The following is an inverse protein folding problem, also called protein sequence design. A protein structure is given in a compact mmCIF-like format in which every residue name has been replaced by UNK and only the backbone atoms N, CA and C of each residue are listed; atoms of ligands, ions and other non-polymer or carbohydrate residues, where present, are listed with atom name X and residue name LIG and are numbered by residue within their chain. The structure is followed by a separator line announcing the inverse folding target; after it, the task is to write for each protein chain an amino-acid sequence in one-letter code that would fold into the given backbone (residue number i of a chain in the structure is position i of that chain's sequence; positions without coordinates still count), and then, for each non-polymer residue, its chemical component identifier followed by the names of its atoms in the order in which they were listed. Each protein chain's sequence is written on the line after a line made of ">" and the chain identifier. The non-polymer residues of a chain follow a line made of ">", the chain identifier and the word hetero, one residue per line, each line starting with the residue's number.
data_IF_882836961157
#
_entry.id   IF_882836961157
#
_cell.length_a   1.000
_cell.length_b   1.000
_cell.length_c   1.000
_cell.angle_alpha   90.00
_cell.angle_beta   90.00
_cell.angle_gamma   90.00
#
_symmetry.space_group_name_H-M   'P 1'
#
loop_
_entity.id
_entity.type
_entity.pdbx_description
1 polymer ?
#
# COMPACT_ATOMS: atom_id res chain seq x y z
N UNK A 1 14.91 -5.19 -39.92
CA UNK A 1 14.03 -6.03 -39.45
C UNK A 1 12.57 -4.96 -39.30
N UNK A 2 11.68 -5.29 -40.32
CA UNK A 2 10.23 -4.95 -40.46
C UNK A 2 9.46 -5.62 -39.10
N UNK A 3 9.38 -4.28 -38.34
CA UNK A 3 7.73 -4.93 -37.49
C UNK A 3 7.04 -5.15 -37.95
N UNK A 4 6.01 -5.96 -38.30
CA UNK A 4 5.16 -6.64 -38.43
C UNK A 4 3.59 -6.11 -37.52
N UNK A 5 3.51 -5.23 -38.07
CA UNK A 5 2.56 -4.70 -36.65
C UNK A 5 1.24 -4.98 -37.81
N UNK A 6 -0.08 -5.94 -37.12
CA UNK A 6 -1.13 -6.00 -37.47
C UNK A 6 -1.98 -5.00 -38.14
N UNK A 7 -2.55 -5.08 -39.62
CA UNK A 7 -2.99 -3.97 -40.08
C UNK A 7 -4.28 -4.28 -39.53
N UNK A 8 -4.73 -3.22 -38.53
CA UNK A 8 -5.67 -2.96 -37.71
C UNK A 8 -6.73 -2.10 -38.72
N UNK A 9 -8.35 -2.98 -38.70
CA UNK A 9 -9.26 -2.61 -39.49
C UNK A 9 -10.23 -1.92 -38.44
N UNK A 10 -10.19 -1.73 -37.39
CA UNK A 10 -11.40 -1.21 -36.28
C UNK A 10 -10.74 -1.52 -35.26
N UNK A 11 -11.76 -0.42 -34.47
CA UNK A 11 -11.11 0.39 -32.72
C UNK A 11 -11.66 -0.78 -32.39
N UNK A 12 -12.09 -2.03 -32.29
CA UNK A 12 -11.95 -3.59 -31.33
C UNK A 12 -11.40 -4.21 -31.61
N UNK A 13 -10.64 -4.23 -32.75
CA UNK A 13 -8.80 -4.86 -33.20
C UNK A 13 -8.65 -4.32 -31.90
N UNK A 14 -8.01 -2.36 -31.69
CA UNK A 14 -7.28 -2.34 -30.82
C UNK A 14 -7.32 -1.76 -29.41
N UNK A 15 -8.40 -1.86 -29.09
CA UNK A 15 -9.07 -2.16 -27.49
C UNK A 15 -8.80 -3.88 -27.69
N UNK A 16 -8.98 -4.70 -28.24
CA UNK A 16 -8.50 -6.21 -27.69
C UNK A 16 -6.71 -6.05 -27.47
N UNK A 17 -6.24 -5.72 -28.45
CA UNK A 17 -4.42 -5.23 -28.39
C UNK A 17 -4.48 -4.89 -27.12
N UNK A 18 -4.68 -3.39 -26.79
CA UNK A 18 -4.36 -2.98 -25.41
C UNK A 18 -4.96 -4.29 -24.16
N UNK A 19 -6.23 -4.45 -24.30
CA UNK A 19 -6.47 -5.43 -23.22
C UNK A 19 -5.55 -6.44 -23.00
N UNK A 20 -5.07 -6.96 -24.06
CA UNK A 20 -4.31 -8.02 -24.18
C UNK A 20 -2.83 -7.24 -23.72
N UNK A 21 -2.34 -6.14 -23.86
CA UNK A 21 -1.05 -5.77 -23.47
C UNK A 21 -1.33 -5.75 -22.22
N UNK A 22 -2.42 -5.08 -21.44
CA UNK A 22 -2.89 -5.39 -19.89
C UNK A 22 -2.52 -6.26 -19.16
N UNK A 23 -2.90 -7.60 -19.99
CA UNK A 23 -3.04 -8.51 -19.00
C UNK A 23 -1.97 -9.12 -19.23
N UNK A 24 -0.84 -9.00 -20.13
CA UNK A 24 0.63 -9.26 -20.10
C UNK A 24 1.26 -8.16 -19.06
N UNK A 25 1.37 -7.44 -18.82
CA UNK A 25 1.62 -6.58 -17.58
C UNK A 25 0.99 -6.57 -16.21
N UNK A 26 -0.32 -6.87 -16.47
CA UNK A 26 -0.41 -7.66 -14.79
C UNK A 26 0.28 -8.82 -14.34
N UNK A 27 -0.07 -9.81 -15.50
CA UNK A 27 0.80 -11.31 -15.48
C UNK A 27 2.32 -10.92 -15.22
N UNK A 28 2.91 -9.75 -15.55
CA UNK A 28 4.19 -9.72 -15.07
C UNK A 28 4.68 -8.72 -13.69
N UNK A 29 3.88 -8.08 -13.45
CA UNK A 29 4.09 -7.53 -12.03
C UNK A 29 3.79 -8.01 -10.92
N UNK A 30 2.48 -8.76 -11.01
CA UNK A 30 1.70 -9.76 -10.07
C UNK A 30 1.82 -11.04 -10.05
N UNK A 31 2.63 -11.73 -10.95
CA UNK A 31 2.77 -12.92 -10.43
C UNK A 31 4.28 -13.20 -11.27
N UNK A 32 5.14 -12.75 -11.97
CA UNK A 32 6.09 -13.14 -12.56
C UNK A 32 7.32 -12.39 -11.24
N UNK A 33 7.26 -11.19 -11.33
CA UNK A 33 8.12 -10.09 -10.27
C UNK A 33 8.18 -10.69 -9.43
N UNK A 34 7.07 -11.11 -8.12
CA UNK A 34 7.28 -11.63 -6.74
C UNK A 34 8.25 -12.74 -6.84
N UNK A 35 7.90 -13.56 -7.58
CA UNK A 35 8.60 -15.26 -7.91
C UNK A 35 9.53 -15.23 -8.37
N UNK A 36 10.34 -13.99 -9.36
CA UNK A 36 11.37 -13.84 -9.72
C UNK A 36 12.92 -12.94 -8.53
N UNK A 37 12.11 -11.97 -7.67
CA UNK A 37 12.17 -11.64 -6.96
C UNK A 37 12.80 -12.23 -5.38
N UNK A 38 11.28 -13.52 -5.31
CA UNK A 38 11.62 -14.29 -4.27
C UNK A 38 13.08 -15.26 -4.48
N UNK A 39 12.93 -15.59 -5.79
CA UNK A 39 14.22 -16.54 -6.15
C UNK A 39 15.62 -16.24 -6.22
N UNK A 40 15.84 -15.30 -6.33
CA UNK A 40 16.74 -14.21 -5.90
C UNK A 40 17.34 -14.38 -4.25
N UNK A 41 16.64 -14.84 -3.09
CA UNK A 41 16.96 -14.65 -1.95
C UNK A 41 17.48 -16.34 -1.54
N UNK A 42 18.44 -16.82 -1.35
CA UNK A 42 18.99 -18.35 -1.07
C UNK A 42 18.92 -18.74 0.55
N UNK A 43 19.06 -20.03 1.25
CA UNK A 43 19.47 -19.91 2.36
C UNK A 43 20.93 -19.70 3.02
N UNK A 44 21.04 -18.83 3.51
CA UNK A 44 22.90 -18.62 4.46
C UNK A 44 23.49 -20.40 4.22
N UNK A 45 25.03 -20.16 4.37
CA UNK A 45 25.38 -21.29 4.67
C UNK A 45 26.14 -21.86 5.41
N UNK A 46 25.73 -22.81 6.60
CA UNK A 46 26.69 -22.90 7.61
C UNK A 46 27.75 -23.53 7.27
N UNK A 47 29.14 -23.72 8.53
CA UNK A 47 30.19 -24.45 8.67
C UNK A 47 29.79 -26.03 8.40
N UNK A 48 28.93 -26.88 8.70
CA UNK A 48 28.60 -28.02 8.49
C UNK A 48 27.87 -28.38 8.57
N UNK A 49 27.80 -28.70 6.69
CA UNK A 49 27.16 -28.82 5.81
C UNK A 49 26.22 -30.53 5.84
N UNK A 50 26.63 -31.27 6.60
CA UNK A 50 26.50 -32.81 7.14
C UNK A 50 25.81 -32.53 8.80
N UNK A 51 25.33 -31.74 8.97
CA UNK A 51 24.45 -31.12 10.02
C UNK A 51 22.89 -31.41 9.41
N UNK A 52 21.73 -31.50 10.23
CA UNK A 52 20.70 -31.19 10.30
C UNK A 52 20.47 -29.52 10.31
N UNK A 53 20.39 -28.78 8.92
CA UNK A 53 20.23 -27.46 9.20
C UNK A 53 18.88 -26.90 9.43
N UNK A 54 18.89 -26.02 10.18
CA UNK A 54 17.34 -25.39 10.77
C UNK A 54 17.09 -23.92 9.77
N UNK A 55 16.05 -23.91 8.84
CA UNK A 55 15.78 -22.58 8.40
C UNK A 55 14.79 -21.63 8.47
N UNK A 56 15.11 -20.60 9.72
CA UNK A 56 14.17 -19.59 10.02
C UNK A 56 13.83 -18.29 9.11
N UNK A 57 12.55 -18.50 9.29
CA UNK A 57 11.98 -16.79 8.30
C UNK A 57 11.56 -15.97 9.69
N UNK A 58 12.57 -14.49 9.37
CA UNK A 58 11.77 -13.72 10.25
C UNK A 58 10.72 -12.69 9.13
N UNK A 59 9.81 -12.33 10.07
CA UNK A 59 8.77 -11.11 9.30
C UNK A 59 8.82 -10.21 10.11
N UNK A 60 9.41 -8.72 9.97
CA UNK A 60 8.60 -7.70 10.78
C UNK A 60 7.90 -6.63 10.34
N UNK A 61 7.32 -6.40 10.78
CA UNK A 61 5.98 -4.84 10.78
C UNK A 61 5.23 -5.19 9.64
N UNK A 62 4.26 -6.19 8.96
CA UNK A 62 3.62 -5.91 8.35
C UNK A 62 2.25 -5.27 8.74
N UNK A 63 2.03 -4.59 9.42
CA UNK A 63 1.66 -2.88 9.84
C UNK A 63 0.25 -2.54 8.83
N UNK A 64 -0.55 -3.35 8.99
CA UNK A 64 -1.63 -3.56 8.37
C UNK A 64 -2.42 -1.95 8.11
N UNK A 65 -1.78 -1.05 7.49
CA UNK A 65 -2.60 -0.13 7.36
C UNK A 65 -3.95 0.43 7.48
N UNK A 66 -4.52 1.61 8.00
CA UNK A 66 -6.17 1.56 8.50
C UNK A 66 -6.38 3.02 8.72
N UNK A 67 -7.48 3.11 8.76
CA UNK A 67 -8.18 4.60 8.85
C UNK A 67 -7.47 5.43 10.04
N UNK A 68 -6.79 5.07 10.71
CA UNK A 68 -5.41 5.77 11.75
C UNK A 68 -4.18 5.86 10.91
N UNK A 69 -4.18 5.24 10.07
CA UNK A 69 -2.98 5.53 9.45
C UNK A 69 -2.52 6.93 8.79
N UNK A 70 -3.74 7.03 7.47
CA UNK A 70 -4.26 8.78 7.35
C UNK A 70 -5.01 9.23 7.68
N UNK A 71 -5.37 10.09 8.84
CA UNK A 71 -6.27 10.80 9.10
C UNK A 71 -6.52 11.87 8.06
N UNK A 72 -7.92 11.76 8.05
CA UNK A 72 -8.44 13.03 6.98
C UNK A 72 -8.44 12.19 5.11
N UNK A 73 -7.92 10.77 5.26
CA UNK A 73 -8.26 10.81 3.60
C UNK A 73 -9.66 10.44 3.51
N UNK A 74 -10.16 10.25 2.14
CA UNK A 74 -11.51 9.65 2.24
C UNK A 74 -11.26 8.28 1.86
N UNK A 75 -12.49 7.64 2.24
CA UNK A 75 -12.51 6.04 2.21
C UNK A 75 -12.03 5.78 1.10
N UNK A 76 -12.54 6.26 0.03
CA UNK A 76 -11.95 5.21 -1.31
C UNK A 76 -11.14 5.57 -1.67
N UNK A 77 -10.10 6.50 -1.08
CA UNK A 77 -8.52 6.19 -0.80
C UNK A 77 -7.98 5.70 -0.32
N UNK A 78 -8.25 5.30 0.77
CA UNK A 78 -8.31 4.86 1.67
C UNK A 78 -8.44 2.72 1.50
N UNK A 79 -9.46 2.98 0.63
CA UNK A 79 -9.67 1.32 0.47
C UNK A 79 -8.36 0.99 -0.40
N UNK A 80 -8.42 1.85 -1.44
CA UNK A 80 -7.02 1.64 -2.53
C UNK A 80 -6.10 1.50 -2.10
N UNK A 81 -5.29 2.50 -0.66
CA UNK A 81 -4.49 2.31 -0.41
C UNK A 81 -4.14 0.66 0.66
N UNK A 82 -4.96 0.82 1.27
CA UNK A 82 -5.18 -0.83 1.80
C UNK A 82 -5.30 -2.15 1.09
N UNK A 83 -5.91 -2.43 -0.41
CA UNK A 83 -5.98 -3.06 -1.28
C UNK A 83 -4.26 -3.33 -1.54
N UNK A 84 -3.53 -2.14 -1.98
CA UNK A 84 -1.91 -1.66 -2.95
C UNK A 84 -1.47 -2.10 -1.80
N UNK A 85 -1.22 -2.28 -0.45
CA UNK A 85 -0.67 -2.47 0.39
C UNK A 85 -1.08 -3.83 0.68
N UNK A 86 -1.97 -4.69 0.75
CA UNK A 86 -2.31 -5.78 1.08
C UNK A 86 -1.93 -6.79 0.12
N UNK A 87 -1.70 -6.43 -1.23
CA UNK A 87 -2.09 -7.20 -2.35
C UNK A 87 -0.52 -7.30 -2.41
N UNK A 88 0.48 -6.29 -2.19
CA UNK A 88 2.27 -6.34 -2.75
C UNK A 88 2.35 -7.54 -0.75
N UNK A 89 1.82 -7.19 -0.05
CA UNK A 89 2.71 -7.86 1.46
C UNK A 89 1.89 -9.35 0.84
N UNK A 90 0.81 -9.71 0.65
CA UNK A 90 0.30 -11.09 0.20
C UNK A 90 1.30 -12.09 -0.80
N UNK A 91 1.36 -11.57 -2.20
CA UNK A 91 1.78 -11.57 -3.21
C UNK A 91 3.87 -11.95 -2.79
N UNK A 92 4.49 -11.02 -2.25
CA UNK A 92 5.71 -11.23 -1.73
C UNK A 92 6.03 -12.11 -0.71
N UNK A 93 5.14 -12.17 0.43
CA UNK A 93 5.08 -13.22 1.59
C UNK A 93 4.92 -14.63 0.66
N UNK A 94 3.64 -14.71 0.22
CA UNK A 94 3.94 -15.77 -0.76
C UNK A 94 4.52 -16.81 -1.20
N UNK A 95 5.33 -15.65 -2.11
CA UNK A 95 6.01 -15.91 -3.13
C UNK A 95 7.64 -16.57 -2.30
N UNK A 96 8.14 -15.39 -1.10
CA UNK A 96 9.08 -16.01 -0.32
C UNK A 96 9.00 -17.74 0.48
N UNK A 97 7.59 -17.36 1.16
CA UNK A 97 7.22 -18.98 1.37
C UNK A 97 7.58 -19.99 0.30
N UNK A 98 6.78 -19.96 -0.78
CA UNK A 98 6.55 -21.08 -1.89
C UNK A 98 8.43 -21.25 -2.01
N UNK A 99 9.47 -20.37 -2.40
CA UNK A 99 10.81 -20.29 -2.83
C UNK A 99 11.53 -21.03 -1.59
N UNK A 100 11.37 -20.30 -0.87
CA UNK A 100 12.32 -20.54 0.66
C UNK A 100 11.90 -21.78 1.24
N UNK A 101 10.78 -22.27 1.73
CA UNK A 101 10.09 -23.31 2.20
C UNK A 101 11.04 -23.40 3.40
N UNK A 102 10.91 -22.19 4.59
CA UNK A 102 11.33 -22.59 5.43
C UNK A 102 10.68 -23.39 6.63
N UNK A 103 11.52 -24.08 7.48
CA UNK A 103 11.16 -25.08 8.58
C UNK A 103 10.14 -24.39 9.86
N UNK A 104 10.67 -23.04 10.01
CA UNK A 104 9.92 -22.24 11.15
C UNK A 104 9.98 -20.87 10.95
N UNK A 105 8.97 -19.75 11.18
CA UNK A 105 8.27 -18.45 10.60
C UNK A 105 8.24 -18.04 12.24
N UNK A 106 8.97 -16.73 12.19
CA UNK A 106 8.79 -16.08 13.64
C UNK A 106 8.19 -14.75 13.06
N UNK A 107 6.86 -13.67 13.61
CA UNK A 107 7.07 -12.78 13.39
C UNK A 107 7.13 -11.93 14.38
N UNK A 108 7.53 -10.50 14.27
CA UNK A 108 7.91 -10.01 15.18
C UNK A 108 7.32 -8.19 15.30
N UNK A 109 6.36 -8.63 15.86
CA UNK A 109 5.21 -7.68 16.62
C UNK A 109 4.96 -6.77 14.90
N UNK A 110 3.78 -5.81 15.37
CA UNK A 110 3.12 -4.81 14.57
C UNK A 110 2.72 -5.50 13.64
N UNK A 111 1.61 -6.16 13.70
CA UNK A 111 0.39 -7.12 12.74
C UNK A 111 -0.61 -5.77 12.00
N UNK A 112 -0.95 -5.32 13.19
CA UNK A 112 -1.87 -4.28 12.80
C UNK A 112 -1.36 -3.03 13.02
N UNK A 113 -2.52 -2.47 12.40
CA UNK A 113 -1.58 -0.55 12.91
C UNK A 113 -2.48 0.07 13.74
N UNK A 114 -3.40 -0.23 13.93
CA UNK A 114 -4.15 0.33 15.25
C UNK A 114 -4.88 -1.23 16.27
N UNK A 115 -4.14 -2.28 16.67
CA UNK A 115 -4.60 -3.34 17.57
C UNK A 115 -4.63 -2.41 18.93
N UNK A 116 -3.95 -2.10 18.90
CA UNK A 116 -3.88 -1.73 20.60
C UNK A 116 -4.93 -0.14 21.25
N UNK A 117 -5.72 0.59 20.08
CA UNK A 117 -7.17 1.40 20.52
C UNK A 117 -8.05 0.83 19.91
N UNK A 118 -8.54 0.05 18.58
CA UNK A 118 -9.56 -0.16 18.22
C UNK A 118 -10.69 -1.03 19.28
N UNK A 119 -11.90 -0.56 18.62
CA UNK A 119 -13.18 -1.94 18.90
C UNK A 119 -13.01 -3.26 18.89
N UNK A 120 -13.53 -4.07 19.39
CA UNK A 120 -13.63 -5.78 19.38
C UNK A 120 -13.50 -5.88 18.15
N UNK A 121 -15.10 -5.40 17.37
CA UNK A 121 -15.57 -5.57 16.46
C UNK A 121 -14.82 -5.25 15.18
N UNK A 122 -13.75 -3.90 15.10
CA UNK A 122 -12.76 -3.53 14.20
C UNK A 122 -11.57 -4.52 14.45
N UNK A 123 -10.83 -5.03 15.99
CA UNK A 123 -9.98 -5.80 15.20
C UNK A 123 -10.27 -7.13 14.92
N UNK A 124 -11.18 -7.78 15.40
CA UNK A 124 -11.62 -8.99 14.75
C UNK A 124 -11.93 -8.65 13.04
N UNK A 125 -11.91 -7.87 12.70
CA UNK A 125 -12.38 -7.54 11.18
C UNK A 125 -11.00 -7.40 10.41
N UNK A 126 -9.88 -6.80 11.29
CA UNK A 126 -8.27 -6.64 10.64
C UNK A 126 -7.68 -8.11 11.13
N UNK A 127 -8.10 -8.69 12.01
CA UNK A 127 -7.14 -9.94 12.50
C UNK A 127 -7.41 -10.60 11.24
N UNK A 128 -9.21 -10.89 10.65
CA UNK A 128 -9.75 -11.27 9.74
C UNK A 128 -8.57 -11.50 8.47
N UNK A 129 -8.70 -9.82 8.27
CA UNK A 129 -7.98 -9.26 7.28
C UNK A 129 -6.19 -9.91 7.39
N UNK A 130 -5.58 -9.87 8.11
CA UNK A 130 -4.56 -10.45 8.26
C UNK A 130 -3.89 -12.05 8.15
N UNK A 131 -5.09 -12.65 8.58
CA UNK A 131 -5.48 -13.98 8.11
C UNK A 131 -5.72 -14.10 6.57
N UNK A 132 -6.48 -13.41 5.98
CA UNK A 132 -6.49 -13.36 4.55
C UNK A 132 -5.00 -13.75 3.69
N UNK A 133 -4.45 -12.59 4.22
CA UNK A 133 -3.09 -12.14 4.07
C UNK A 133 -1.62 -13.33 3.75
N UNK A 134 -1.82 -13.73 5.23
CA UNK A 134 -0.62 -14.22 5.40
C UNK A 134 -1.02 -15.75 6.13
N UNK A 135 -2.30 -16.27 6.36
CA UNK A 135 -2.80 -17.77 6.76
C UNK A 135 -3.66 -18.28 6.37
N UNK A 136 -3.54 -18.05 4.60
CA UNK A 136 -4.87 -18.55 3.91
C UNK A 136 -4.79 -20.68 3.61
N UNK A 137 -5.43 -21.33 3.45
CA UNK A 137 -5.30 -23.20 3.64
C UNK A 137 -4.29 -23.62 3.18
N UNK A 138 -3.32 -22.48 1.74
CA UNK A 138 -2.50 -23.13 1.17
C UNK A 138 -1.29 -23.19 2.53
N UNK A 139 -1.08 -22.29 3.35
CA UNK A 139 0.00 -21.99 4.11
C UNK A 139 -0.38 -22.94 5.34
N UNK A 140 -1.47 -22.91 5.57
CA UNK A 140 -2.30 -23.91 7.33
C UNK A 140 -1.58 -25.58 6.82
N UNK A 141 -1.39 -25.81 5.65
CA UNK A 141 -1.07 -26.95 5.02
C UNK A 141 0.45 -27.89 5.35
N UNK A 142 1.22 -26.61 5.74
CA UNK A 142 2.56 -26.78 6.05
C UNK A 142 2.73 -26.10 6.93
N UNK A 143 2.21 -25.05 7.50
CA UNK A 143 2.46 -23.94 8.68
C UNK A 143 1.19 -24.23 9.74
N UNK A 144 1.73 -24.35 10.82
CA UNK A 144 0.60 -24.79 12.09
C UNK A 144 1.22 -23.58 12.90
N UNK A 145 0.14 -22.65 13.32
CA UNK A 145 0.40 -21.44 14.28
C UNK A 145 0.61 -22.30 15.51
N UNK A 146 1.84 -21.97 16.61
CA UNK A 146 2.14 -22.56 17.60
C UNK A 146 2.90 -23.67 17.47
N UNK A 147 3.20 -23.99 16.53
CA UNK A 147 4.45 -25.41 16.23
C UNK A 147 5.58 -24.93 15.34
N UNK A 148 5.23 -24.25 13.96
CA UNK A 148 6.19 -23.69 13.30
C UNK A 148 5.97 -22.51 12.54
N UNK A 149 4.96 -22.04 12.92
CA UNK A 149 4.78 -20.46 12.48
C UNK A 149 4.14 -19.56 13.79
N UNK A 150 5.11 -18.83 14.12
CA UNK A 150 4.59 -18.05 15.70
C UNK A 150 4.73 -16.60 15.28
N UNK A 151 3.51 -16.32 15.90
CA UNK A 151 3.14 -14.63 16.14
C UNK A 151 3.61 -14.19 17.48
N UNK A 152 4.01 -14.38 18.04
CA UNK A 152 4.24 -14.56 19.73
C UNK A 152 4.64 -13.40 20.38
N UNK A 153 5.26 -12.21 19.15
CA UNK A 153 5.55 -11.34 19.88
C UNK A 153 5.24 -9.69 19.77
N UNK A 154 4.03 -9.45 20.37
CA UNK A 154 4.06 -8.14 20.36
C UNK A 154 4.61 -7.02 20.16
N UNK A 155 3.78 -6.18 19.21
CA UNK A 155 4.37 -4.37 18.70
C UNK A 155 3.51 -3.43 19.39
N UNK A 156 4.53 -2.18 19.36
CA UNK A 156 3.10 -1.47 20.32
C UNK A 156 2.21 -0.87 19.47
N UNK A 157 1.87 -1.13 18.13
CA UNK A 157 0.54 -0.99 17.26
C UNK A 157 -0.06 -2.02 17.99
N UNK A 158 0.55 -3.14 18.37
CA UNK A 158 -1.16 -4.21 19.02
C UNK A 158 -1.24 -4.09 19.85
N UNK A 159 -0.46 -3.56 21.35
CA UNK A 159 -1.35 -3.59 22.57
C UNK A 159 -0.60 -2.22 23.41
N UNK A 160 0.03 -1.09 22.96
CA UNK A 160 0.59 -0.44 23.45
C UNK A 160 1.69 0.07 24.01
N UNK A 161 2.45 0.72 24.51
CA UNK A 161 4.03 0.92 24.92
C UNK A 161 4.29 1.38 26.28
N UNK A 162 4.62 0.74 26.86
CA UNK A 162 5.22 0.92 28.59
C UNK A 162 4.09 1.17 29.38
N UNK A 163 3.69 2.39 30.05
CA UNK A 163 2.42 2.58 30.66
C UNK A 163 1.31 3.04 30.16
N UNK A 164 1.35 3.00 28.94
CA UNK A 164 0.01 3.02 28.12
C UNK A 164 -0.13 1.89 26.95
N UNK A 165 0.51 0.45 27.71
CA UNK A 165 -0.02 -0.47 27.60
C UNK A 165 -1.33 -1.12 27.99
N UNK A 166 -2.44 -1.27 26.90
CA UNK A 166 -4.12 -1.95 27.11
C UNK A 166 -3.84 -3.37 28.13
N UNK A 167 -4.14 -3.66 29.57
CA UNK A 167 -4.26 -4.90 29.32
C UNK A 167 -5.48 -5.57 28.78
N UNK A 168 -6.79 -5.18 28.35
CA UNK A 168 -7.52 -5.63 27.16
C UNK A 168 -7.08 -6.15 25.86
N UNK A 169 -5.82 -5.20 24.98
CA UNK A 169 -5.30 -5.74 24.38
C UNK A 169 -4.37 -6.13 24.41
N UNK A 170 -3.48 -6.79 25.37
CA UNK A 170 -2.56 -7.52 25.56
C UNK A 170 -3.58 -8.63 25.87
N UNK A 171 -4.64 -9.11 26.76
CA UNK A 171 -5.59 -10.46 26.28
C UNK A 171 -6.14 -10.78 25.24
N UNK A 172 -6.39 -9.62 23.90
CA UNK A 172 -7.22 -10.19 22.80
C UNK A 172 -5.88 -10.96 22.09
N UNK A 173 -4.56 -9.77 22.48
CA UNK A 173 -3.00 -10.54 21.79
C UNK A 173 -3.36 -11.47 21.66
N UNK A 174 -2.91 -11.83 22.93
CA UNK A 174 -3.06 -13.61 23.32
C UNK A 174 -3.83 -14.65 23.12
N UNK A 175 -5.04 -14.17 23.05
CA UNK A 175 -5.82 -14.55 22.10
C UNK A 175 -5.57 -15.39 20.87
N UNK A 176 -5.52 -13.91 20.09
CA UNK A 176 -5.31 -14.07 18.92
C UNK A 176 -3.71 -15.18 18.42
N UNK A 177 -2.87 -14.44 18.67
CA UNK A 177 -1.90 -14.73 18.28
C UNK A 177 -0.78 -15.43 19.17
N UNK A 178 -0.91 -15.61 20.44
CA UNK A 178 -0.32 -16.49 21.36
C UNK A 178 0.27 -15.57 22.87
N UNK A 179 0.50 -16.68 23.20
CA UNK A 179 1.66 -15.79 24.59
C UNK A 179 2.67 -15.31 24.23
N UNK A 180 2.95 -13.95 24.49
CA UNK A 180 3.75 -13.16 24.58
C UNK A 180 5.21 -13.33 25.55
N UNK A 181 4.93 -13.90 26.55
CA UNK A 181 5.96 -14.64 27.47
C UNK A 181 6.26 -15.77 27.18
N UNK A 182 7.44 -16.49 26.44
CA UNK A 182 7.50 -17.72 26.21
C UNK A 182 8.92 -18.34 25.69
N UNK A 183 9.08 -19.48 25.91
CA UNK A 183 10.24 -20.50 25.37
C UNK A 183 9.73 -21.05 24.12
N UNK A 184 9.93 -20.84 22.94
CA UNK A 184 9.89 -21.80 21.78
C UNK A 184 11.46 -22.75 21.84
N UNK A 185 11.02 -24.26 21.64
CA UNK A 185 12.76 -24.93 21.18
C UNK A 185 12.62 -25.47 20.08
N UNK A 186 13.98 -25.00 19.35
CA UNK A 186 13.91 -25.54 18.25
C UNK A 186 15.43 -26.22 17.77
N UNK A 187 14.96 -27.28 17.50
CA UNK A 187 16.36 -28.24 16.90
C UNK A 187 17.88 -27.81 18.02
N UNK A 188 17.90 -28.08 19.75
CA UNK A 188 18.65 -27.28 20.66
C UNK A 188 18.89 -25.99 20.58
N UNK A 189 18.12 -25.41 19.91
CA UNK A 189 18.30 -23.60 20.57
C UNK A 189 16.46 -23.12 21.11
N UNK A 190 16.67 -22.12 22.25
CA UNK A 190 15.62 -21.77 22.95
C UNK A 190 15.19 -20.25 22.17
N UNK A 191 14.12 -20.13 21.49
CA UNK A 191 13.73 -18.76 20.58
C UNK A 191 12.66 -17.77 22.46
N UNK A 192 13.61 -16.97 22.88
CA UNK A 192 12.93 -16.85 23.84
C UNK A 192 12.28 -15.55 23.37
N UNK A 193 10.69 -15.34 23.72
CA UNK A 193 10.20 -14.05 23.02
C UNK A 193 9.61 -13.44 24.31
N UNK A 194 9.71 -12.05 24.47
CA UNK A 194 9.24 -10.66 25.13
C UNK A 194 8.51 -10.05 25.01
N UNK A 195 7.43 -9.62 26.25
CA UNK A 195 6.37 -8.66 25.75
C UNK A 195 7.39 -7.29 26.32
N UNK A 196 8.12 -6.76 25.23
CA UNK A 196 8.99 -5.76 25.20
C UNK A 196 8.41 -4.32 25.75
N UNK A 197 7.13 -4.33 25.04
CA UNK A 197 5.79 -3.11 25.43
C UNK A 197 5.50 -2.89 27.01
N UNK A 198 5.34 -4.25 27.26
CA UNK A 198 4.99 -4.55 28.84
C UNK A 198 5.93 -4.31 29.78
N UNK A 199 7.01 -4.98 29.28
CA UNK A 199 8.28 -4.76 30.58
C UNK A 199 8.81 -3.77 30.30
N UNK A 200 8.63 -3.09 29.47
CA UNK A 200 9.26 -1.12 29.30
C UNK A 200 8.55 -0.12 30.27
N UNK A 201 6.80 -0.72 31.03
CA UNK A 201 6.12 -0.12 31.63
C UNK A 201 6.69 0.04 33.16
N UNK A 202 6.75 1.47 33.74
CA UNK A 202 7.00 1.82 34.98
C UNK A 202 5.69 1.19 36.21
N UNK A 203 4.12 0.81 36.03
CA UNK A 203 3.40 0.44 36.47
C UNK A 203 3.84 -1.66 36.64
N UNK A 204 3.43 -1.81 37.87
CA UNK A 204 3.76 -3.37 38.05
C UNK A 204 2.60 -3.89 37.73
N UNK A 205 1.15 -3.57 37.67
CA UNK A 205 0.60 -4.44 37.09
C UNK A 205 0.51 -4.20 35.37
N UNK A 206 1.21 -3.88 34.58
CA UNK A 206 1.53 -3.69 33.31
C UNK A 206 3.04 -5.02 33.18
N UNK A 207 3.74 -4.73 34.13
CA UNK A 207 5.34 -4.58 33.81
C UNK A 207 5.50 -6.63 34.66
N UNK A 208 5.04 -6.51 35.57
CA UNK A 208 5.16 -7.80 36.30
C UNK A 208 4.78 -9.30 35.40
N UNK A 209 3.98 -9.46 34.57
CA UNK A 209 3.66 -10.69 33.85
C UNK A 209 5.39 -10.88 33.40
N UNK A 210 5.67 -9.94 32.11
CA UNK A 210 6.61 -9.89 31.55
C UNK A 210 7.75 -9.85 32.08
N UNK A 211 8.39 -9.67 33.44
CA UNK A 211 9.35 -9.03 34.15
C UNK A 211 9.14 -10.74 34.69
N UNK A 212 8.38 -11.09 35.67
CA UNK A 212 8.48 -12.59 35.97
C UNK A 212 8.93 -13.73 35.40
N UNK A 213 8.60 -13.27 33.79
CA UNK A 213 8.82 -14.17 32.71
C UNK A 213 10.39 -14.29 32.99
N UNK A 214 11.21 -13.59 32.72
CA UNK A 214 12.10 -12.96 32.11
C UNK A 214 13.29 -13.74 33.25
N UNK A 215 12.52 -13.25 35.03
CA UNK A 215 13.29 -13.53 36.05
C UNK A 215 13.14 -15.31 36.42
N UNK A 216 12.01 -15.27 35.80
CA UNK A 216 11.96 -17.06 35.98
C UNK A 216 12.48 -18.26 34.92
N UNK A 217 13.24 -17.61 34.26
CA UNK A 217 14.06 -17.97 33.11
C UNK A 217 14.90 -19.06 34.29
N UNK A 218 15.41 -20.23 33.58
CA UNK A 218 16.24 -21.17 34.10
C UNK A 218 17.82 -20.63 33.32
N UNK A 219 18.93 -21.22 34.39
CA UNK A 219 20.19 -20.95 34.05
C UNK A 219 20.40 -21.13 32.15
N UNK A 220 21.06 -20.76 31.49
CA UNK A 220 21.30 -21.41 30.02
C UNK A 220 21.74 -22.44 30.36
N UNK A 221 21.07 -23.32 29.24
CA UNK A 221 21.55 -24.79 29.23
C UNK A 221 21.99 -24.97 27.09
N UNK A 222 21.55 -24.26 26.89
CA UNK A 222 21.13 -23.92 25.06
C UNK A 222 21.60 -22.65 24.64
N UNK A 223 21.86 -22.57 23.86
CA UNK A 223 22.27 -21.42 23.00
C UNK A 223 20.52 -20.58 22.61
N UNK A 224 20.96 -19.32 23.12
CA UNK A 224 19.34 -18.64 23.36
C UNK A 224 19.23 -17.51 21.80
N UNK A 225 18.22 -17.67 21.37
CA UNK A 225 17.94 -16.18 20.34
C UNK A 225 16.65 -15.24 20.87
N UNK A 226 17.17 -14.55 21.55
CA UNK A 226 15.65 -13.25 21.95
C UNK A 226 15.32 -12.50 20.73
N UNK A 227 13.97 -12.86 20.90
CA UNK A 227 13.33 -12.28 19.92
C UNK A 227 12.28 -11.39 20.55
N UNK A 228 12.08 -9.64 20.08
CA UNK A 228 11.82 -8.53 20.89
C UNK A 228 10.99 -7.82 19.54
N UNK A 229 9.91 -6.91 19.96
CA UNK A 229 9.62 -5.87 18.85
C UNK A 229 10.30 -4.98 18.64
N UNK A 230 10.90 -4.32 20.09
CA UNK A 230 11.39 -3.24 20.33
C UNK A 230 13.04 -3.53 20.36
N UNK A 231 13.71 -3.08 19.79
CA UNK A 231 14.87 -3.03 19.45
C UNK A 231 15.35 -2.54 21.37
N UNK A 232 17.08 -3.17 21.64
CA UNK A 232 17.35 -3.20 22.62
C UNK A 232 18.36 -1.99 22.77
N UNK A 233 18.40 -1.07 23.92
CA UNK A 233 19.08 0.43 23.75
C UNK A 233 20.82 0.29 23.36
N UNK A 234 21.21 1.18 22.65
CA UNK A 234 22.43 1.13 22.13
C UNK A 234 22.75 2.38 22.08
N UNK A 235 24.78 2.38 21.71
CA UNK A 235 24.94 4.10 21.80
C UNK A 235 24.03 4.82 20.11
N UNK A 236 24.22 5.70 20.07
CA UNK A 236 23.24 6.55 19.45
C UNK A 236 24.34 6.47 18.14
N UNK A 237 25.74 6.38 18.45
CA UNK A 237 27.05 6.88 17.62
C UNK A 237 27.28 5.37 17.14
N UNK A 238 26.65 4.00 17.54
CA UNK A 238 26.48 2.84 16.56
C UNK A 238 26.00 3.01 15.71
N UNK A 239 26.68 2.10 14.56
CA UNK A 239 26.54 2.27 13.01
C UNK A 239 25.76 0.93 12.94
N UNK A 240 24.92 0.94 12.26
CA UNK A 240 23.92 -0.03 11.81
C UNK A 240 24.21 -0.77 10.84
N UNK A 241 25.48 -0.51 10.28
CA UNK A 241 26.06 -1.00 9.07
C UNK A 241 25.06 -1.15 7.56
N UNK A 242 26.09 -1.34 6.37
CA UNK A 242 25.60 -0.57 5.16
C UNK A 242 24.43 -1.04 4.37
N UNK A 243 23.62 -1.96 4.94
CA UNK A 243 22.32 -2.21 4.38
C UNK A 243 21.27 -1.54 4.70
N UNK A 244 21.10 -0.52 6.11
CA UNK A 244 20.44 0.11 6.50
C UNK A 244 20.18 1.61 4.97
N UNK A 245 18.82 2.03 5.25
CA UNK A 245 18.26 2.89 4.14
C UNK A 245 18.81 3.97 5.03
N UNK A 246 18.33 4.66 5.79
CA UNK A 246 18.54 6.08 6.32
C UNK A 246 19.89 5.39 7.24
N UNK A 247 20.55 6.84 7.29
CA UNK A 247 22.00 6.90 8.00
C UNK A 247 22.13 6.64 9.51
N UNK A 248 20.89 7.11 10.00
CA UNK A 248 20.67 7.48 11.61
C UNK A 248 19.71 6.24 11.72
N UNK A 249 19.77 5.65 12.78
CA UNK A 249 19.23 5.17 14.01
C UNK A 249 19.21 6.19 15.26
N UNK A 250 17.72 6.03 15.99
CA UNK A 250 16.93 7.62 16.36
C UNK A 250 16.53 6.87 17.89
N UNK A 251 17.80 6.90 18.66
CA UNK A 251 18.14 5.73 20.03
C UNK A 251 17.03 6.49 20.91
N UNK A 252 16.74 7.42 21.07
CA UNK A 252 15.89 8.25 22.07
C UNK A 252 14.65 9.21 21.59
N UNK A 253 14.36 8.79 20.11
CA UNK A 253 12.53 9.27 19.81
C UNK A 253 11.69 8.36 20.49
N UNK A 254 10.97 9.49 20.97
CA UNK A 254 9.93 8.92 21.73
C UNK A 254 8.71 9.91 21.19
N UNK A 255 7.64 9.22 20.99
CA UNK A 255 5.85 9.59 20.49
C UNK A 255 5.02 9.47 22.06
N UNK A 256 3.90 8.92 21.63
CA UNK A 256 2.37 9.18 22.40
C UNK A 256 2.74 7.73 22.31
N UNK A 257 2.68 6.81 23.57
CA UNK A 257 2.95 5.03 22.97
C UNK A 257 4.06 4.53 22.42
N UNK A 258 5.22 5.41 22.02
CA UNK A 258 5.94 5.27 21.55
C UNK A 258 7.67 5.66 21.78
N UNK A 259 8.45 4.75 21.40
CA UNK A 259 10.12 4.60 21.93
C UNK A 259 10.77 3.52 20.72
N UNK A 260 11.79 4.30 20.31
CA UNK A 260 12.52 3.21 19.25
C UNK A 260 13.50 2.09 19.67
N UNK A 261 13.70 2.49 21.12
CA UNK A 261 14.34 1.33 22.15
C UNK A 261 13.59 1.25 23.26
N UNK A 262 13.91 0.09 23.94
CA UNK A 262 14.12 -0.45 25.40
C UNK A 262 14.79 0.16 26.11
N UNK A 263 14.58 0.93 27.40
CA UNK A 263 15.39 1.47 28.15
C UNK A 263 16.97 1.10 28.66
N UNK A 264 18.09 1.68 28.85
CA UNK A 264 19.10 1.51 28.84
C UNK A 264 19.41 0.37 30.18
N UNK A 265 18.75 0.73 31.11
CA UNK A 265 18.60 -0.16 32.38
C UNK A 265 18.09 -1.44 32.45
N UNK A 266 16.64 -1.46 30.99
CA UNK A 266 15.85 -2.35 31.14
C UNK A 266 16.29 -3.34 30.04
N UNK A 267 17.40 -3.11 28.83
CA UNK A 267 18.34 -3.70 28.03
C UNK A 267 19.21 -4.19 28.77
N UNK A 268 19.69 -3.67 29.82
CA UNK A 268 20.67 -4.24 30.49
C UNK A 268 20.29 -5.19 31.02
N UNK A 269 19.33 -5.39 31.73
CA UNK A 269 18.83 -6.45 32.53
C UNK A 269 18.23 -7.59 32.21
N UNK A 270 17.65 -7.40 30.50
CA UNK A 270 17.47 -8.14 29.78
C UNK A 270 18.24 -8.86 29.33
N UNK A 271 19.35 -8.25 28.50
CA UNK A 271 20.51 -9.02 28.35
C UNK A 271 21.19 -10.13 29.67
N UNK A 272 20.85 -9.37 30.48
CA UNK A 272 22.10 -9.79 31.58
C UNK A 272 21.14 -11.47 32.13
N UNK A 273 19.94 -11.12 32.33
CA UNK A 273 19.46 -12.31 32.38
C UNK A 273 18.75 -13.39 31.63
N UNK A 274 18.78 -12.96 30.53
CA UNK A 274 18.15 -13.72 29.30
C UNK A 274 19.77 -14.45 29.11
N UNK A 275 20.67 -14.40 28.89
CA UNK A 275 21.59 -14.74 28.56
C UNK A 275 21.65 -14.60 26.88
N UNK A 276 21.15 -13.91 26.06
CA UNK A 276 21.17 -14.39 24.37
C UNK A 276 22.52 -14.52 24.13
N UNK A 277 22.81 -15.43 22.70
CA UNK A 277 23.55 -15.35 21.91
C UNK A 277 23.48 -14.82 20.50
N UNK A 278 22.22 -14.42 20.04
CA UNK A 278 21.45 -13.65 19.51
C UNK A 278 20.23 -13.27 19.64
N UNK A 279 20.08 -11.81 19.27
CA UNK A 279 18.67 -10.89 19.37
C UNK A 279 18.02 -10.53 17.51
N UNK A 280 17.16 -11.04 17.76
CA UNK A 280 16.19 -10.47 16.23
C UNK A 280 14.97 -9.36 17.11
N UNK A 281 14.98 -8.17 16.21
CA UNK A 281 14.23 -7.16 17.03
C UNK A 281 12.99 -6.37 15.52
N UNK A 282 11.95 -5.79 15.74
CA UNK A 282 11.71 -4.70 14.76
C UNK A 282 11.16 -3.25 14.84
N UNK A 283 10.53 -2.94 14.77
CA UNK A 283 9.91 -1.59 15.17
C UNK A 283 10.45 -0.50 14.41
N UNK A 284 11.87 -0.58 14.25
CA UNK A 284 12.29 0.51 13.18
C UNK A 284 12.42 0.59 11.68
N UNK A 285 11.38 -0.62 11.76
CA UNK A 285 11.39 -0.87 9.69
C UNK A 285 12.14 -1.01 9.18
N UNK A 286 13.57 -0.59 9.56
CA UNK A 286 14.55 -0.42 8.67
C UNK A 286 15.89 -0.89 9.20
N UNK A 287 16.79 -2.21 8.40
CA UNK A 287 18.03 -2.65 8.95
C UNK A 287 18.73 -1.93 10.06
N UNK A 288 19.01 -2.77 10.75
CA UNK A 288 20.01 -2.63 11.85
C UNK A 288 20.70 -3.39 12.37
N UNK A 289 22.21 -3.68 12.18
CA UNK A 289 23.40 -4.94 12.70
C UNK A 289 24.06 -4.56 13.59
N UNK A 290 24.23 -4.68 15.10
CA UNK A 290 24.94 -4.49 16.02
C UNK A 290 25.56 -5.28 16.89
N UNK A 291 26.37 -5.29 17.50
CA UNK A 291 27.05 -5.86 18.34
C UNK A 291 26.69 -5.38 19.65
N UNK A 292 25.77 -5.75 20.67
CA UNK A 292 26.01 -5.35 22.34
C UNK A 292 27.55 -4.98 22.58
N UNK A 293 27.77 -4.33 23.43
CA UNK A 293 28.83 -4.53 24.46
C UNK A 293 28.74 -5.36 25.85
N UNK A 294 27.58 -5.95 25.68
CA UNK A 294 27.79 -7.39 26.71
C UNK A 294 27.96 -8.59 26.11
N UNK A 295 28.24 -8.58 24.83
CA UNK A 295 28.19 -9.41 24.21
C UNK A 295 27.50 -9.98 22.21
N UNK A 296 26.42 -9.91 22.69
CA UNK A 296 25.43 -10.20 21.86
C UNK A 296 25.16 -9.34 20.29
N UNK A 297 25.10 -10.24 19.28
CA UNK A 297 25.05 -9.10 17.55
C UNK A 297 23.33 -9.04 17.92
N UNK A 298 22.87 -8.07 17.55
CA UNK A 298 21.19 -7.94 17.55
C UNK A 298 21.58 -7.19 15.75
N UNK A 299 19.78 -7.83 15.11
CA UNK A 299 19.53 -7.43 14.04
C UNK A 299 18.27 -7.18 14.43
N UNK A 300 17.85 -5.67 13.79
CA UNK A 300 17.23 -5.30 13.67
C UNK A 300 16.54 -5.72 12.32
N UNK A 301 14.98 -6.14 12.09
CA UNK A 301 14.87 -6.93 10.88
C UNK A 301 14.00 -5.95 10.38
N UNK A 302 14.02 -5.37 9.24
CA UNK A 302 13.77 -4.67 8.60
C UNK A 302 12.04 -4.77 7.90
N UNK A 303 11.03 -4.02 7.65
CA UNK A 303 9.69 -4.01 7.39
C UNK A 303 9.29 -4.82 6.02
N UNK A 304 8.71 -5.86 6.00
CA UNK A 304 7.97 -6.08 4.54
C UNK A 304 7.38 -5.32 4.21
N UNK A 305 6.49 -4.44 5.10
CA UNK A 305 5.50 -3.42 4.37
C UNK A 305 6.08 -2.09 3.45
N UNK A 306 5.11 -2.05 2.21
CA UNK A 306 5.84 -1.15 1.75
C UNK A 306 5.02 0.22 2.06
N UNK A 307 4.44 0.36 2.81
CA UNK A 307 4.07 1.61 3.55
C UNK A 307 4.82 2.31 4.54
N UNK A 308 5.95 1.60 5.20
CA UNK A 308 6.47 1.39 6.78
C UNK A 308 7.73 2.38 6.53
N UNK A 309 8.00 3.92 5.69
CA UNK A 309 8.61 4.64 5.33
C UNK A 309 10.12 3.71 5.05
N UNK A 310 10.30 2.94 4.15
CA UNK A 310 11.34 2.09 3.46
C UNK A 310 11.17 2.20 2.43
N UNK A 311 12.01 1.80 1.49
CA UNK A 311 12.01 1.95 0.59
C UNK A 311 12.21 0.50 -0.56
N UNK A 312 13.16 -0.22 0.50
CA UNK A 312 13.73 -1.82 0.04
C UNK A 312 12.96 -2.65 1.01
N UNK A 313 11.71 -2.76 1.27
CA UNK A 313 11.09 -3.69 2.13
C UNK A 313 11.69 -5.42 2.19
N UNK A 314 12.26 -6.01 2.88
CA UNK A 314 12.71 -7.04 3.31
C UNK A 314 12.31 -8.22 4.09
N UNK A 315 13.06 -9.39 4.07
CA UNK A 315 12.58 -10.53 5.03
C UNK A 315 14.16 -10.91 6.05
N UNK A 316 14.44 -11.32 6.90
CA UNK A 316 15.33 -11.92 7.37
C UNK A 316 15.10 -13.67 7.40
N UNK A 317 16.59 -13.88 6.55
CA UNK A 317 16.75 -15.59 6.47
C UNK A 317 17.56 -16.15 7.60
N UNK A 318 17.38 -17.04 8.23
CA UNK A 318 18.28 -17.58 9.08
C UNK A 318 18.66 -19.20 8.89
N UNK A 319 20.11 -19.51 9.10
CA UNK A 319 19.96 -21.10 8.84
C UNK A 319 21.08 -21.50 10.04
N UNK A 320 20.48 -22.73 10.82
CA UNK A 320 21.69 -22.87 11.95
C UNK A 320 22.04 -24.23 12.37
N UNK A 321 23.11 -24.53 13.15
CA UNK A 321 22.73 -26.04 13.72
C UNK A 321 23.25 -25.80 15.06
N UNK A 322 23.30 -26.84 15.75
CA UNK A 322 23.86 -27.34 17.03
C UNK A 322 24.29 -28.04 16.93
N UNK A 323 26.02 -27.79 17.55
CA UNK A 323 27.18 -28.34 17.65
C UNK A 323 27.69 -28.87 18.67
N UNK A 324 27.38 -29.75 19.57
CA UNK A 324 28.73 -29.71 21.07
C UNK A 324 28.07 -28.70 22.20
N UNK A 325 26.21 -28.41 21.48
CA UNK A 325 25.80 -27.15 22.26
C UNK A 325 26.12 -25.36 21.97
N UNK A 326 27.09 -25.43 20.90
CA UNK A 326 27.07 -24.17 20.75
C UNK A 326 26.21 -23.75 19.04
N UNK A 327 25.54 -22.54 19.33
CA UNK A 327 25.17 -21.84 17.94
C UNK A 327 26.16 -21.71 17.00
N UNK A 328 25.55 -22.29 15.82
CA UNK A 328 26.70 -22.72 14.47
C UNK A 328 25.67 -21.64 13.33
N UNK A 329 25.32 -20.69 12.89
CA UNK A 329 24.52 -20.13 12.29
C UNK A 329 25.30 -18.70 10.92
N UNK A 330 24.04 -18.57 10.13
CA UNK A 330 24.69 -17.31 9.47
C UNK A 330 23.30 -17.00 9.20
N UNK A 331 22.82 -15.45 8.53
CA UNK A 331 21.69 -15.13 8.34
C UNK A 331 21.95 -13.60 7.85
N UNK A 332 20.85 -13.30 6.90
CA UNK A 332 20.93 -12.57 5.92
C UNK A 332 19.37 -11.99 5.39
N UNK A 333 19.99 -10.92 5.30
CA UNK A 333 17.99 -9.88 4.79
C UNK A 333 18.30 -10.43 3.15
N UNK A 334 16.87 -10.80 2.56
CA UNK A 334 16.36 -10.49 1.36
C UNK A 334 15.28 -10.21 1.12
N UNK A 335 15.30 -8.91 -0.05
CA UNK A 335 14.50 -8.24 -0.69
C UNK A 335 13.35 -8.75 -1.10
N UNK A 336 12.31 -8.17 -0.66
CA UNK A 336 11.33 -8.26 -1.24
C UNK A 336 10.55 -7.12 -2.75
N UNK A 337 9.63 -7.48 -3.44
CA UNK A 337 9.49 -6.87 -4.72
C UNK A 337 9.60 -5.24 -4.45
N UNK A 338 10.38 -4.79 -5.43
CA UNK A 338 10.13 -2.66 -5.09
C UNK A 338 9.17 -1.97 -5.00
N UNK A 339 8.31 -1.25 -3.90
CA UNK A 339 7.29 -0.69 -4.11
C UNK A 339 6.72 0.39 -5.16
N UNK A 340 6.00 0.59 -5.53
CA UNK A 340 5.32 1.18 -6.33
C UNK A 340 6.07 1.47 -7.78
N UNK A 341 6.53 0.29 -8.26
CA UNK A 341 7.16 -0.06 -9.75
C UNK A 341 5.58 -0.88 -10.73
N UNK A 342 5.07 -1.41 -9.95
CA UNK A 342 3.60 -1.90 -10.65
C UNK A 342 3.10 -0.44 -10.77
N UNK A 343 2.73 0.55 -9.81
CA UNK A 343 1.52 1.46 -9.63
C UNK A 343 2.16 2.24 -10.89
N UNK A 344 3.48 2.54 -10.85
CA UNK A 344 4.23 3.51 -12.28
C UNK A 344 3.80 2.82 -13.77
N UNK A 345 4.25 2.08 -13.49
CA UNK A 345 3.90 1.00 -15.04
C UNK A 345 2.51 0.92 -15.11
N UNK A 346 1.66 0.61 -14.28
CA UNK A 346 0.05 0.80 -14.74
C UNK A 346 -0.20 2.22 -15.02
N UNK A 347 -0.10 3.57 -14.32
CA UNK A 347 -0.28 4.86 -14.40
C UNK A 347 0.29 5.51 -16.16
N UNK A 348 1.61 4.71 -16.56
CA UNK A 348 2.36 5.03 -17.47
C UNK A 348 1.53 4.06 -18.92
N UNK A 349 1.11 2.86 -18.43
CA UNK A 349 0.65 2.05 -19.71
C UNK A 349 -1.11 2.38 -19.87
N UNK A 350 -1.83 3.23 -18.61
CA UNK A 350 -2.95 3.85 -19.08
C UNK A 350 -2.78 5.06 -19.60
N UNK A 351 -2.07 6.33 -19.56
CA UNK A 351 -1.61 7.03 -19.83
C UNK A 351 -1.43 7.27 -21.63
N UNK A 352 -1.09 5.77 -21.79
CA UNK A 352 -0.14 5.54 -23.26
C UNK A 352 -1.40 4.83 -23.86
N UNK A 353 -2.07 3.74 -23.52
CA UNK A 353 -3.54 3.75 -23.98
C UNK A 353 -4.18 4.50 -24.24
N UNK A 354 -4.31 5.51 -23.09
CA UNK A 354 -5.16 6.57 -23.60
C UNK A 354 -4.70 7.71 -24.77
N UNK A 355 -3.24 7.68 -24.72
CA UNK A 355 -2.81 8.45 -25.91
C UNK A 355 -3.31 7.99 -27.34
N UNK A 356 -3.02 6.59 -27.59
CA UNK A 356 -3.10 5.72 -28.59
C UNK A 356 -4.78 5.25 -28.94
N UNK A 357 -5.67 5.66 -28.02
CA UNK A 357 -7.19 5.60 -28.09
C UNK A 357 -7.07 6.94 -28.81
N UNK A 358 -6.96 8.34 -28.61
CA UNK A 358 -6.87 9.28 -28.91
C UNK A 358 -6.59 9.39 -30.28
N UNK A 359 -5.07 8.74 -30.62
CA UNK A 359 -4.67 9.06 -32.03
C UNK A 359 -5.57 8.24 -32.64
N UNK A 360 -5.94 6.95 -32.39
CA UNK A 360 -6.62 6.04 -33.45
C UNK A 360 -8.29 6.96 -33.91
N UNK A 361 -8.86 7.50 -32.81
CA UNK A 361 -9.86 8.11 -32.92
C UNK A 361 -10.45 9.64 -33.89
N UNK A 362 -8.63 10.11 -33.41
CA UNK A 362 -8.41 11.32 -34.95
C UNK A 362 -8.12 10.88 -36.62
N UNK A 363 -7.35 9.54 -36.25
CA UNK A 363 -6.94 9.41 -37.65
C UNK A 363 -8.49 7.80 -38.09
N UNK A 364 -9.53 7.94 -37.57
CA UNK A 364 -10.29 7.25 -38.28
C UNK A 364 -11.60 7.64 -38.14
N UNK A 365 -11.18 9.45 -38.49
CA UNK A 365 -12.14 10.53 -38.82
C UNK A 365 -12.85 10.07 -40.11
N UNK A 366 -14.07 9.84 -40.29
CA UNK A 366 -14.81 9.70 -42.02
C UNK A 366 -14.94 10.74 -42.57
N UNK A 367 -14.29 10.98 -43.52
CA UNK A 367 -13.82 11.64 -44.57
C UNK A 367 -15.28 13.03 -44.73
N UNK A 368 -16.87 11.77 -44.38
CA UNK A 368 -18.22 11.92 -44.96
C UNK A 368 -17.88 13.94 -43.75
N UNK A 369 -17.49 14.26 -42.72
CA UNK A 369 -17.33 15.41 -42.24
C UNK A 369 -16.73 16.36 -43.02
N UNK A 370 -15.82 16.18 -43.75
CA UNK A 370 -15.50 17.33 -44.93
C UNK A 370 -16.81 17.76 -46.05
N UNK A 371 -17.74 16.83 -46.39
CA UNK A 371 -18.58 17.39 -47.30
C UNK A 371 -20.06 18.02 -46.52
N UNK A 372 -20.33 18.28 -44.84
CA UNK A 372 -21.60 18.74 -44.92
C UNK A 372 -21.28 19.94 -43.95
N UNK A 373 -20.56 20.78 -44.48
CA UNK A 373 -20.48 22.64 -44.41
C UNK A 373 -21.35 22.76 -45.75
N UNK A 374 -22.74 22.47 -46.10
CA UNK A 374 -23.41 23.37 -47.05
C UNK A 374 -23.66 24.61 -46.33
N UNK A 375 -23.25 25.97 -46.73
CA UNK A 375 -23.46 27.18 -45.64
C UNK A 375 -24.68 26.88 -44.75
N UNK A 376 -24.64 26.96 -44.12
CA UNK A 376 -26.03 27.51 -43.47
C UNK A 376 -25.48 29.39 -43.83
N UNK A 377 -26.01 29.44 -44.42
CA UNK A 377 -27.46 30.60 -44.41
C UNK A 377 -27.64 31.15 -43.40
N UNK A 378 -26.57 32.06 -42.38
CA UNK A 378 -26.57 32.89 -41.45
C UNK A 378 -28.09 33.93 -42.59
N UNK A 379 -28.82 33.63 -42.13
CA UNK A 379 -29.30 35.58 -42.32
C UNK A 379 -28.95 36.65 -41.07
N UNK A 380 -27.78 36.65 -41.48
CA UNK A 380 -27.11 37.71 -41.50
C UNK A 380 -27.93 39.28 -42.01
N UNK A 381 -28.80 39.85 -40.94
CA UNK A 381 -29.26 41.08 -41.58
C UNK A 381 -28.83 42.15 -43.24
N UNK A 382 -29.79 41.20 -44.07
CA UNK A 382 -29.32 41.81 -45.57
C UNK A 382 -29.43 42.76 -45.82
N UNK A 383 -28.69 43.92 -46.02
CA UNK A 383 -28.92 45.13 -46.40
C UNK A 383 -30.35 45.70 -47.30
N UNK A 384 -30.90 44.53 -47.44
CA UNK A 384 -32.69 45.26 -47.80
C UNK A 384 -33.43 45.26 -46.62
N UNK A 385 -32.87 44.84 -45.09
CA UNK A 385 -33.90 44.76 -44.12
C UNK A 385 -33.48 46.35 -43.64
N UNK A 386 -32.24 46.88 -43.86
CA UNK A 386 -31.59 48.18 -42.87
C UNK A 386 -32.56 49.07 -43.55
N UNK A 387 -32.52 48.78 -45.45
CA UNK A 387 -33.48 50.06 -46.98
C UNK A 387 -35.04 50.17 -46.05
N UNK A 388 -35.42 48.77 -45.55
CA UNK A 388 -36.74 48.49 -45.57
C UNK A 388 -36.95 49.23 -44.37
N UNK A 389 -36.07 49.26 -43.04
CA UNK A 389 -36.48 50.08 -41.87
C UNK A 389 -35.79 51.62 -41.83
N UNK A 390 -35.18 51.78 -42.89
CA UNK A 390 -34.77 53.49 -43.46
C UNK A 390 -35.88 54.24 -44.07
N UNK A 391 -36.96 52.92 -44.78
CA UNK A 391 -37.74 53.55 -45.80
C UNK A 391 -39.39 53.88 -44.95
N UNK A 392 -39.58 52.52 -43.57
CA UNK A 392 -40.38 52.98 -43.06
C UNK A 392 -40.03 54.15 -42.33
N UNK A 393 -38.99 54.52 -41.28
CA UNK A 393 -38.44 55.68 -40.63
C UNK A 393 -38.57 56.96 -41.16
N UNK A 394 -38.69 56.91 -42.87
CA UNK A 394 -38.79 58.05 -43.18
C UNK A 394 -40.35 58.35 -43.59
N UNK A 395 -41.33 57.69 -43.78
CA UNK A 395 -42.84 57.41 -44.01
C UNK A 395 -43.32 57.95 -42.16
N UNK A 396 -43.12 57.29 -41.00
CA UNK A 396 -43.50 57.53 -40.04
C UNK A 396 -42.69 59.41 -39.98
N UNK A 397 -42.04 60.23 -40.32
CA UNK A 397 -41.38 61.68 -40.20
C UNK A 397 -42.61 62.42 -40.51
N UNK A 398 -43.53 62.02 -41.55
CA UNK A 398 -44.28 62.90 -42.75
C UNK A 398 -45.61 62.95 -41.94
N UNK A 399 -45.81 61.99 -40.89
CA UNK A 399 -47.25 62.29 -40.51
C UNK A 399 -47.48 62.82 -38.78
N UNK A 400 -48.13 64.39 -39.07
CA UNK A 400 -48.15 65.01 -37.47
C UNK A 400 -50.14 64.27 -37.17
N UNK A 401 -49.58 63.32 -35.79
CA UNK A 401 -50.52 63.88 -35.35
C UNK A 401 -51.60 62.61 -35.73
N UNK A 402 -51.70 61.26 -34.15
CA UNK A 402 -52.68 60.62 -33.71
C UNK A 402 -52.20 60.33 -32.47
N UNK A 403 -53.14 60.87 -31.42
CA UNK A 403 -53.08 60.15 -30.21
C UNK A 403 -53.82 58.51 -30.21
N UNK A 404 -52.76 57.83 -29.48
CA UNK A 404 -53.46 56.31 -29.50
C UNK A 404 -53.27 55.82 -27.71
N UNK A 405 -54.16 55.64 -26.99
CA UNK A 405 -54.21 55.26 -26.01
C UNK A 405 -53.78 54.46 -25.26
N UNK A 406 -52.52 54.80 -24.11
CA UNK A 406 -51.91 53.38 -23.97
C UNK A 406 -52.84 52.17 -22.86
N UNK A 407 -53.16 51.18 -23.78
CA UNK A 407 -53.41 50.17 -22.78
C UNK A 407 -52.39 49.08 -22.52
N UNK A 408 -51.57 49.28 -21.49
CA UNK A 408 -51.15 48.27 -20.98
C UNK A 408 -49.91 48.58 -20.07
N UNK A 409 -50.02 48.72 -18.45
CA UNK A 409 -49.33 48.78 -17.73
C UNK A 409 -48.64 47.30 -18.08
N UNK A 410 -47.63 47.10 -18.59
CA UNK A 410 -46.64 45.80 -17.89
C UNK A 410 -45.85 46.61 -17.09
N UNK A 411 -45.75 45.91 -15.71
CA UNK A 411 -44.52 45.88 -14.74
C UNK A 411 -43.24 45.88 -15.52
N UNK A 412 -42.38 46.91 -14.99
CA UNK A 412 -40.53 46.22 -15.58
C UNK A 412 -40.24 45.08 -15.24
N UNK A 413 -40.28 43.90 -15.23
CA UNK A 413 -39.12 42.42 -14.80
C UNK A 413 -38.25 42.45 -15.90
N UNK A 414 -37.98 43.47 -16.51
CA UNK A 414 -37.25 43.51 -17.72
C UNK A 414 -35.90 42.84 -17.62
N UNK A 415 -35.00 43.64 -16.57
CA UNK A 415 -33.56 43.07 -16.38
C UNK A 415 -33.49 41.91 -15.90
N UNK A 416 -34.00 41.27 -14.64
CA UNK A 416 -34.05 39.37 -14.76
C UNK A 416 -34.24 38.88 -15.85
N UNK A 417 -34.83 39.22 -16.56
CA UNK A 417 -35.29 38.23 -18.20
C UNK A 417 -34.13 38.18 -19.12
N UNK A 418 -33.80 40.08 -18.78
CA UNK A 418 -32.39 39.97 -20.33
C UNK A 418 -31.40 38.88 -19.56
N UNK A 419 -31.38 39.29 -18.08
CA UNK A 419 -29.56 38.45 -17.22
C UNK A 419 -30.14 36.86 -17.60
N UNK A 420 -31.46 36.44 -17.61
CA UNK A 420 -31.54 35.27 -17.37
C UNK A 420 -31.59 34.29 -19.02
N UNK A 421 -32.08 35.36 -19.91
CA UNK A 421 -32.04 35.33 -21.36
C UNK A 421 -30.41 35.35 -22.06
N UNK A 422 -29.53 36.35 -20.86
CA UNK A 422 -28.27 36.81 -22.05
C UNK A 422 -27.41 35.18 -21.36
N UNK A 423 -27.85 34.96 -20.18
CA UNK A 423 -27.02 33.68 -19.53
C UNK A 423 -27.24 31.90 -20.41
N UNK A 424 -28.71 32.08 -21.00
CA UNK A 424 -29.11 31.11 -21.34
C UNK A 424 -28.37 30.81 -22.87
N UNK A 425 -28.09 32.25 -23.80
CA UNK A 425 -27.87 32.14 -25.08
C UNK A 425 -26.23 32.10 -25.14
N UNK A 426 -25.56 32.80 -23.47
CA UNK A 426 -24.03 31.99 -23.67
C UNK A 426 -23.93 30.75 -23.12
N UNK A 427 -24.90 30.07 -22.54
CA UNK A 427 -24.40 28.48 -21.99
C UNK A 427 -24.80 28.09 -23.54
N UNK A 428 -26.04 28.19 -23.97
CA UNK A 428 -26.17 27.64 -25.46
C UNK A 428 -24.70 27.80 -26.44
N UNK A 429 -24.51 28.57 -26.65
CA UNK A 429 -23.54 29.33 -27.54
C UNK A 429 -22.29 28.51 -26.67
N UNK A 430 -21.65 28.14 -26.45
CA UNK A 430 -20.83 27.70 -25.24
C UNK A 430 -21.06 26.08 -25.34
N UNK A 431 -22.19 25.33 -25.31
CA UNK A 431 -22.42 24.22 -25.69
C UNK A 431 -22.33 24.03 -27.04
N UNK A 432 -22.75 24.68 -27.66
CA UNK A 432 -23.11 24.81 -29.49
C UNK A 432 -20.75 24.52 -29.71
N UNK A 433 -19.98 25.63 -28.87
CA UNK A 433 -18.79 25.57 -29.50
C UNK A 433 -18.02 24.30 -28.83
N UNK A 434 -18.82 23.83 -27.42
CA UNK A 434 -17.79 22.75 -26.92
C UNK A 434 -18.34 21.19 -27.94
N UNK A 435 -19.94 21.09 -28.38
CA UNK A 435 -20.13 20.23 -29.52
C UNK A 435 -19.27 20.03 -30.87
N UNK A 436 -18.97 21.30 -31.47
CA UNK A 436 -18.37 21.50 -32.42
C UNK A 436 -16.83 21.12 -32.61
N UNK A 437 -16.15 21.08 -31.12
CA UNK A 437 -15.05 21.21 -30.70
C UNK A 437 -15.03 19.61 -30.56
N UNK A 438 -16.02 19.02 -29.55
CA UNK A 438 -16.22 16.98 -29.41
C UNK A 438 -15.84 16.38 -30.69
N UNK A 439 -16.28 16.86 -32.00
CA UNK A 439 -17.04 16.33 -33.04
C UNK A 439 -15.88 16.56 -33.73
N UNK A 440 -15.36 18.07 -34.00
CA UNK A 440 -13.74 18.07 -34.23
C UNK A 440 -12.62 17.25 -34.08
N UNK A 441 -12.63 17.08 -32.83
CA UNK A 441 -11.68 15.82 -32.32
C UNK A 441 -11.92 14.14 -32.15
N UNK A 442 -13.29 14.17 -32.30
CA UNK A 442 -13.74 12.58 -32.76
C UNK A 442 -13.93 11.97 -30.77
N UNK A 443 -13.96 13.47 -30.25
CA UNK A 443 -13.90 13.28 -28.59
C UNK A 443 -15.11 11.90 -27.85
N UNK A 444 -15.96 12.15 -28.47
CA UNK A 444 -17.14 11.51 -28.20
C UNK A 444 -16.82 9.79 -28.52
N UNK A 445 -16.27 9.59 -29.46
CA UNK A 445 -15.89 8.19 -29.75
C UNK A 445 -14.74 7.96 -28.86
N UNK A 446 -13.59 9.06 -28.58
CA UNK A 446 -12.38 9.01 -27.73
C UNK A 446 -12.69 8.41 -26.36
N UNK A 447 -13.55 8.94 -25.67
CA UNK A 447 -14.23 9.36 -24.29
C UNK A 447 -15.17 7.40 -24.19
N UNK A 448 -15.89 7.23 -25.48
CA UNK A 448 -16.24 5.68 -25.41
C UNK A 448 -15.43 4.95 -25.41
N UNK A 449 -14.25 4.10 -26.27
CA UNK A 449 -13.61 3.70 -26.46
C UNK A 449 -12.81 3.30 -25.25
N UNK A 450 -12.28 5.20 -23.98
CA UNK A 450 -11.47 4.98 -23.27
C UNK A 450 -12.54 4.22 -22.18
N UNK A 451 -14.00 4.29 -21.60
CA UNK A 451 -14.61 4.20 -20.76
C UNK A 451 -14.36 2.54 -20.75
N UNK A 452 -14.83 2.20 -21.95
CA UNK A 452 -14.70 0.21 -22.30
C UNK A 452 -13.25 -0.09 -21.80
N UNK A 453 -12.39 0.55 -21.92
CA UNK A 453 -11.38 -0.24 -21.90
C UNK A 453 -10.90 0.06 -20.84
N UNK A 454 -11.37 1.05 -19.80
CA UNK A 454 -11.31 1.34 -18.72
C UNK A 454 -11.94 0.25 -17.52
N UNK A 455 -13.33 0.20 -17.92
CA UNK A 455 -13.84 -0.88 -17.15
C UNK A 455 -13.41 -2.77 -17.55
N UNK A 456 -13.21 -2.78 -18.59
CA UNK A 456 -12.66 -4.11 -19.14
C UNK A 456 -11.32 -4.36 -18.30
N UNK A 457 -9.95 -3.50 -17.88
CA UNK A 457 -9.19 -3.46 -18.00
C UNK A 457 -9.06 -3.64 -16.26
N UNK A 458 -9.88 -2.99 -15.27
CA UNK A 458 -10.58 -3.02 -14.14
C UNK A 458 -10.82 -4.09 -13.98
N UNK A 459 -12.28 -4.38 -14.04
CA UNK A 459 -12.71 -5.90 -14.35
C UNK A 459 -11.48 -7.01 -14.46
N UNK A 460 -11.12 -7.56 -15.53
CA UNK A 460 -9.66 -8.17 -15.59
C UNK A 460 -9.01 -8.20 -14.19
N UNK A 461 -8.61 -7.16 -13.69
CA UNK A 461 -7.86 -6.92 -12.69
C UNK A 461 -8.31 -7.48 -11.30
N UNK A 462 -9.81 -6.89 -10.88
CA UNK A 462 -10.42 -7.45 -9.97
C UNK A 462 -11.08 -9.05 -9.91
N UNK A 463 -10.94 -9.11 -10.92
CA UNK A 463 -11.34 -10.69 -11.06
C UNK A 463 -10.27 -11.74 -11.25
N UNK A 464 -8.97 -11.48 -11.91
CA UNK A 464 -8.06 -12.41 -11.72
C UNK A 464 -6.61 -12.07 -10.99
N UNK A 465 -6.48 -10.66 -10.86
CA UNK A 465 -5.41 -10.49 -10.41
C UNK A 465 -5.37 -9.86 -8.50
N UNK A 466 -6.55 -9.04 -8.50
CA UNK A 466 -7.03 -8.41 -7.05
C UNK A 466 -7.33 -9.11 -6.38
N UNK A 467 -7.77 -10.40 -6.57
CA UNK A 467 -8.24 -11.69 -5.54
C UNK A 467 -7.81 -11.62 -4.02
N UNK A 468 -7.75 -11.61 -3.16
CA UNK A 468 -6.19 -12.13 -1.71
C UNK A 468 -7.17 -13.19 -1.50
#
# INVERSE_FOLDING_TARGET
>A
MRIIFPKLKSAHQLLVLLFVGWGVLFCYHEWFVPGYVASRCHWPVVADPAANVTKVLFIADPQLIDNHTYPGRSDWLLSLSKHTVDVHLNRNYHAMMAHLQPDTVFFLGDYLDNGRECSDEYYQGEVKRFRNIFYPKRTQRRYQQGRNWFLNVPGNHDVGFGDGVHPHSVARFTEVFGNPNTVIEENGVDFVIIDAPSYSASDAAINSDARTFVDSLPPKTRPRVLLTHEPLYRDPSTSCGPLRENPKFYVDQRGVQYRNTVEPQLSQNILAKIDPDLVFSGDDHDYCDIVHPEGPREITVKSISMAMGVSHPAVQVMSFTTTNGSLDYDTHLCYVQTPYTNVISYATMACLTAGVIFWWNIKSRSSRYNYSILPTIELGSTSNSRKISNFINEEESNTAGMYIPRYTNSTSSSWSNYKRWAAYRWFVNNKRRVSKFMRKWNLYAFLRHVSVSAVAVITLYCIVFGSI
#
